data_IF_569261980784
#
_entry.id   IF_569261980784
#
_cell.length_a   1.000
_cell.length_b   1.000
_cell.length_c   1.000
_cell.angle_alpha   90.00
_cell.angle_beta   90.00
_cell.angle_gamma   90.00
#
_symmetry.space_group_name_H-M   'P 1'
#
loop_
_entity.id
_entity.type
_entity.pdbx_description
1 polymer ?
#
# COMPACT_ATOMS: atom_id res chain seq x y z
N UNK A 1 -4.36 -12.51 21.33
CA UNK A 1 -4.01 -11.42 20.57
C UNK A 1 -4.82 -12.27 19.08
N UNK A 2 -5.56 -11.61 18.28
CA UNK A 2 -5.22 -12.04 16.80
C UNK A 2 -4.48 -11.82 15.65
N UNK A 3 -4.15 -12.19 14.60
CA UNK A 3 -2.69 -11.44 13.85
C UNK A 3 -3.21 -10.07 13.19
N UNK A 4 -4.24 -9.81 13.22
CA UNK A 4 -4.66 -8.66 12.84
C UNK A 4 -5.05 -7.42 13.82
N UNK A 5 -5.29 -7.71 14.64
CA UNK A 5 -4.78 -6.92 16.26
C UNK A 5 -3.32 -6.60 16.27
N UNK A 6 -2.52 -7.43 16.76
CA UNK A 6 -0.90 -7.57 16.66
C UNK A 6 -0.89 -6.10 14.92
N UNK A 7 -1.22 -6.66 14.28
CA UNK A 7 -1.26 -6.11 13.14
C UNK A 7 -1.51 -4.54 13.44
N UNK A 8 -2.59 -4.14 13.55
CA UNK A 8 -2.99 -2.89 14.06
C UNK A 8 -2.13 -1.88 14.64
N UNK A 9 -2.29 -3.18 16.31
CA UNK A 9 -1.27 -2.41 17.42
C UNK A 9 0.07 -1.91 17.11
N UNK A 10 0.74 -2.89 16.40
CA UNK A 10 1.92 -2.14 15.65
C UNK A 10 2.19 -1.61 14.29
N UNK A 11 1.07 -0.55 14.23
CA UNK A 11 1.32 0.40 13.01
C UNK A 11 1.00 -0.01 12.05
N UNK A 12 0.13 -1.28 11.39
CA UNK A 12 0.34 -1.82 10.10
C UNK A 12 1.23 -2.20 9.48
N UNK A 13 2.30 -3.19 10.62
CA UNK A 13 3.14 -3.95 9.88
C UNK A 13 2.88 -4.93 9.02
N UNK A 14 4.13 -5.55 8.36
CA UNK A 14 3.26 -6.35 7.49
C UNK A 14 2.24 -7.32 8.24
N UNK A 15 1.50 -8.56 8.40
CA UNK A 15 0.96 -9.60 9.06
C UNK A 15 1.99 -10.71 9.54
N UNK A 16 2.87 -11.00 7.85
CA UNK A 16 3.83 -12.10 8.12
C UNK A 16 5.18 -11.66 8.99
N UNK A 17 5.78 -9.70 9.30
CA UNK A 17 6.13 -9.29 9.99
C UNK A 17 6.09 -9.41 11.15
N UNK A 18 4.77 -9.25 11.89
CA UNK A 18 3.82 -9.33 13.49
C UNK A 18 4.33 -10.83 13.87
N UNK A 19 3.64 -11.74 12.77
CA UNK A 19 3.71 -13.06 12.86
C UNK A 19 5.27 -13.76 13.47
N UNK A 20 6.16 -13.36 12.78
CA UNK A 20 7.78 -13.42 13.08
C UNK A 20 8.33 -12.78 14.13
N UNK A 21 7.59 -11.44 14.20
CA UNK A 21 8.78 -11.03 15.63
C UNK A 21 7.74 -11.69 17.00
N UNK A 22 6.73 -11.88 17.13
CA UNK A 22 6.30 -12.86 18.08
C UNK A 22 7.18 -14.27 18.15
N UNK A 23 7.27 -15.27 16.98
CA UNK A 23 7.41 -15.97 16.83
C UNK A 23 9.45 -16.55 17.38
N UNK A 24 10.01 -15.09 16.58
CA UNK A 24 11.44 -15.26 17.13
C UNK A 24 11.50 -14.40 18.69
N UNK A 25 10.21 -13.98 19.45
CA UNK A 25 10.77 -13.58 20.53
C UNK A 25 11.12 -12.24 20.31
N UNK A 26 10.71 -11.65 19.31
CA UNK A 26 11.46 -10.11 19.10
C UNK A 26 9.88 -9.25 20.18
N UNK A 27 8.33 -9.93 20.11
CA UNK A 27 7.49 -9.61 20.87
C UNK A 27 7.36 -10.17 21.74
N UNK A 28 7.98 -10.05 22.88
CA UNK A 28 7.19 -11.16 24.22
C UNK A 28 5.99 -10.14 25.28
N UNK A 29 5.52 -11.06 25.95
CA UNK A 29 4.62 -11.19 26.82
C UNK A 29 3.43 -11.36 25.64
N UNK A 30 3.14 -11.65 24.61
CA UNK A 30 2.11 -11.84 23.54
C UNK A 30 1.57 -12.93 23.26
N UNK A 31 0.92 -13.95 23.08
CA UNK A 31 0.49 -15.20 22.33
C UNK A 31 -0.55 -14.87 21.11
N UNK A 32 0.12 -15.69 20.20
CA UNK A 32 -0.99 -15.40 18.86
C UNK A 32 -1.88 -16.72 18.91
N UNK A 33 -3.62 -15.88 18.47
CA UNK A 33 -4.57 -17.10 18.62
C UNK A 33 -4.88 -16.65 17.46
N UNK A 34 -3.82 -18.29 16.92
CA UNK A 34 -3.90 -18.96 15.46
C UNK A 34 -2.55 -18.42 14.69
N UNK A 35 -2.16 -19.31 14.49
CA UNK A 35 -1.01 -19.35 13.61
C UNK A 35 -0.95 -20.07 12.24
N UNK A 36 -2.35 -19.97 11.41
CA UNK A 36 -2.61 -20.14 10.19
C UNK A 36 -2.00 -18.82 9.32
N UNK A 37 -1.90 -19.18 7.66
CA UNK A 37 -2.08 -18.55 6.80
C UNK A 37 -3.54 -17.54 7.08
N UNK A 38 -3.54 -16.25 7.56
CA UNK A 38 -5.08 -15.94 7.57
C UNK A 38 -4.04 -14.59 6.28
N UNK A 39 -4.77 -14.52 5.39
CA UNK A 39 -5.14 -13.00 4.27
C UNK A 39 -6.17 -12.44 4.94
N UNK A 40 -4.86 -11.18 5.53
CA UNK A 40 -5.24 -10.34 6.88
C UNK A 40 -6.01 -9.51 5.81
N UNK A 41 -7.34 -9.01 5.33
CA UNK A 41 -7.68 -7.94 4.66
C UNK A 41 -7.96 -6.95 5.67
N UNK A 42 -6.73 -5.99 5.32
CA UNK A 42 -6.63 -4.52 6.15
C UNK A 42 -7.31 -3.18 5.10
N UNK A 43 -7.85 -2.84 5.24
CA UNK A 43 -8.69 -1.66 4.53
C UNK A 43 -7.26 -0.45 4.39
N UNK A 44 -7.31 0.10 5.26
CA UNK A 44 -6.12 1.15 5.33
C UNK A 44 -4.67 0.47 5.02
N UNK A 45 -4.20 -0.57 4.98
CA UNK A 45 -3.50 -1.01 4.28
C UNK A 45 -3.49 -1.72 2.76
N UNK A 46 -4.63 -1.84 1.96
CA UNK A 46 -4.85 -1.89 1.07
C UNK A 46 -5.10 -0.47 0.33
N UNK A 47 -5.23 0.59 1.02
CA UNK A 47 -5.43 1.66 0.50
C UNK A 47 -3.89 2.34 0.68
N UNK A 48 -3.16 2.61 1.55
CA UNK A 48 -2.25 3.08 1.27
C UNK A 48 -0.80 2.29 0.83
N UNK A 49 -1.13 0.99 1.35
CA UNK A 49 -0.20 0.16 0.02
C UNK A 49 -0.74 -0.01 -1.39
N UNK A 50 -1.59 0.41 -1.87
CA UNK A 50 -2.21 0.31 -3.23
C UNK A 50 -0.82 0.67 -4.10
N UNK A 51 -0.48 0.05 -5.09
CA UNK A 51 0.62 0.40 -6.60
C UNK A 51 0.14 1.18 -6.99
N UNK A 52 0.66 2.60 -7.21
CA UNK A 52 0.60 3.37 -8.33
C UNK A 52 1.33 2.89 -9.31
N UNK A 53 0.86 2.85 -10.84
CA UNK A 53 1.43 3.18 -11.87
C UNK A 53 2.07 4.00 -12.42
N UNK A 54 3.56 3.85 -12.81
CA UNK A 54 4.56 4.78 -12.61
C UNK A 54 3.59 5.40 -13.75
N UNK A 55 3.87 7.15 -12.78
CA UNK A 55 3.62 8.23 -14.31
C UNK A 55 4.92 8.27 -15.12
N UNK A 56 4.78 8.00 -16.43
CA UNK A 56 5.85 8.55 -16.98
C UNK A 56 6.30 10.18 -17.00
N UNK A 57 8.07 10.17 -17.13
CA UNK A 57 8.34 11.44 -17.06
C UNK A 57 8.21 12.72 -18.37
N UNK A 58 8.18 11.90 -19.52
CA UNK A 58 7.49 12.37 -20.69
C UNK A 58 5.96 12.18 -20.81
N UNK A 59 5.31 12.95 -22.05
CA UNK A 59 3.82 12.22 -22.15
C UNK A 59 4.30 11.42 -23.48
N UNK A 60 3.46 11.01 -23.25
CA UNK A 60 3.77 9.52 -24.09
C UNK A 60 2.41 9.48 -24.90
N UNK A 61 2.42 9.97 -26.25
CA UNK A 61 1.03 9.90 -27.10
C UNK A 61 1.23 10.56 -28.35
N UNK A 62 0.39 10.17 -29.47
CA UNK A 62 1.15 10.73 -30.47
C UNK A 62 0.03 11.70 -31.21
N UNK A 63 -0.88 12.57 -30.36
CA UNK A 63 -1.44 13.05 -30.35
C UNK A 63 -0.95 14.75 -29.63
N UNK A 64 -0.20 15.23 -29.89
CA UNK A 64 0.53 16.28 -29.55
C UNK A 64 0.65 17.58 -31.10
N UNK A 65 0.28 18.37 -30.35
CA UNK A 65 0.25 19.55 -31.25
C UNK A 65 1.58 19.68 -31.96
N UNK A 66 1.73 19.57 -33.75
CA UNK A 66 2.94 19.96 -33.92
C UNK A 66 3.39 21.43 -34.80
N UNK A 67 1.96 21.64 -34.73
CA UNK A 67 1.92 23.46 -34.93
C UNK A 67 1.50 24.30 -34.35
N UNK A 68 1.61 25.91 -34.69
CA UNK A 68 1.09 26.85 -33.47
C UNK A 68 -0.40 26.98 -33.65
N UNK A 69 -0.72 26.63 -32.20
CA UNK A 69 -1.92 26.67 -32.22
C UNK A 69 -3.20 25.78 -32.95
N UNK A 70 -2.77 24.65 -33.01
CA UNK A 70 -3.25 23.17 -33.24
C UNK A 70 -4.38 23.05 -32.36
N UNK A 71 -3.83 23.16 -30.89
CA UNK A 71 -4.20 22.40 -29.63
C UNK A 71 -4.17 23.91 -28.77
N UNK A 72 -5.32 24.25 -27.92
CA UNK A 72 -5.62 25.16 -27.03
C UNK A 72 -6.29 24.78 -26.22
N UNK A 73 -5.36 24.82 -24.51
CA UNK A 73 -6.21 23.95 -23.43
C UNK A 73 -6.43 24.81 -22.36
N UNK A 74 -7.81 24.86 -22.02
CA UNK A 74 -7.33 26.74 -20.61
C UNK A 74 -8.51 25.99 -19.67
N UNK A 75 -7.99 26.44 -18.45
CA UNK A 75 -8.02 26.09 -17.37
C UNK A 75 -8.88 26.87 -16.01
N UNK A 76 -10.10 26.57 -15.31
CA UNK A 76 -10.46 28.11 -14.71
C UNK A 76 -9.93 27.07 -13.09
N UNK A 77 -8.95 28.44 -12.45
CA UNK A 77 -8.64 28.10 -11.04
C UNK A 77 -9.50 27.84 -9.74
#
# INVERSE_FOLDING_TARGET
ITLDQLHRRMGHISPKVAQMMVKNGFATGVKLDGLGPQDIFCESCVYAKATRKPIAKERKGENRATSFGEEVHTDLW
#
